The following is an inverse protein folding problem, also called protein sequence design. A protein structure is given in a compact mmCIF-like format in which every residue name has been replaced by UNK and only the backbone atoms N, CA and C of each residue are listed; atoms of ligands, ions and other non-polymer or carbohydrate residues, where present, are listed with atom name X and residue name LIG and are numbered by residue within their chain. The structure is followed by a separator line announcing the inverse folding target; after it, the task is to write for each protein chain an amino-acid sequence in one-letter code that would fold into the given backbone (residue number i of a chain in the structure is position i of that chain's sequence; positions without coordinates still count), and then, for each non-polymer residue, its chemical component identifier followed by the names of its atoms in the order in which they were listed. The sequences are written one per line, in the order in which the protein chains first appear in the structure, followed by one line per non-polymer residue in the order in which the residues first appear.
data_IF_570769388865
#
_entry.id   IF_570769388865
#
_cell.length_a   1.000
_cell.length_b   1.000
_cell.length_c   1.000
_cell.angle_alpha   90.00
_cell.angle_beta   90.00
_cell.angle_gamma   90.00
#
_symmetry.space_group_name_H-M   'P 1'
#
loop_
_entity.id
_entity.type
_entity.pdbx_description
1 polymer ?
#
# COMPACT_ATOMS: atom_id res chain seq x y z
N UNK A 1 23.10 17.96 14.65
CA UNK A 1 23.03 16.31 14.69
C UNK A 1 21.66 16.11 14.94
N UNK A 2 20.89 16.45 15.68
CA UNK A 2 19.42 15.99 15.39
C UNK A 2 18.57 16.19 14.63
N UNK A 3 18.75 17.30 13.77
CA UNK A 3 18.25 17.47 12.12
C UNK A 3 18.76 16.14 11.39
N UNK A 4 19.92 16.13 11.60
CA UNK A 4 20.30 15.34 10.19
C UNK A 4 19.98 13.88 10.83
N UNK A 5 19.46 13.31 12.23
CA UNK A 5 19.55 12.26 12.66
C UNK A 5 17.64 11.94 12.35
N UNK A 6 17.24 12.97 12.41
CA UNK A 6 16.01 13.47 12.02
C UNK A 6 15.80 13.01 10.20
N UNK A 7 16.40 13.68 9.77
CA UNK A 7 16.44 13.42 7.97
C UNK A 7 16.82 12.10 7.93
N UNK A 8 17.87 11.11 8.53
CA UNK A 8 18.12 9.90 8.04
C UNK A 8 17.16 9.29 8.69
N UNK A 9 16.23 9.04 9.87
CA UNK A 9 15.39 8.33 9.99
C UNK A 9 14.14 8.58 9.31
N UNK A 10 13.47 9.73 8.62
CA UNK A 10 12.61 10.35 7.51
C UNK A 10 12.78 9.13 6.29
N UNK A 11 14.08 9.32 5.81
CA UNK A 11 14.29 8.79 4.54
C UNK A 11 14.50 7.15 5.18
N UNK A 12 14.98 7.10 5.68
CA UNK A 12 14.76 5.16 6.14
C UNK A 12 13.44 4.46 6.25
N UNK A 13 12.51 5.32 6.57
CA UNK A 13 11.17 5.34 6.66
C UNK A 13 10.09 5.23 5.85
N UNK A 14 10.88 6.26 4.64
CA UNK A 14 10.35 5.99 3.63
C UNK A 14 10.60 5.06 2.54
N UNK A 15 11.64 4.69 2.72
CA UNK A 15 12.35 3.46 1.89
C UNK A 15 11.82 2.32 2.23
N UNK A 16 11.49 2.43 3.31
CA UNK A 16 11.10 0.74 4.29
C UNK A 16 9.26 0.73 3.64
N UNK A 17 8.72 1.97 3.32
CA UNK A 17 7.10 2.26 3.04
C UNK A 17 7.27 1.46 1.37
N UNK A 18 7.98 2.35 0.79
CA UNK A 18 7.90 2.15 -0.61
C UNK A 18 8.29 0.59 -1.16
N UNK A 19 9.38 -0.24 0.25
CA UNK A 19 10.12 -1.42 -0.47
C UNK A 19 8.57 -2.21 -0.40
N UNK A 20 8.13 -2.12 1.02
CA UNK A 20 6.65 -2.88 0.66
C UNK A 20 5.51 -2.87 -0.62
N UNK A 21 5.51 -1.40 -0.69
CA UNK A 21 4.55 -1.38 -1.68
C UNK A 21 5.31 -1.95 -3.37
N UNK A 22 6.34 -1.60 -3.48
CA UNK A 22 6.63 -2.23 -4.45
C UNK A 22 6.96 -3.75 -4.62
N UNK A 23 6.96 -4.69 -3.59
CA UNK A 23 6.64 -5.84 -3.51
C UNK A 23 5.06 -6.32 -3.71
N UNK A 24 4.42 -5.61 -3.10
CA UNK A 24 2.85 -6.08 -3.35
C UNK A 24 2.30 -5.55 -5.09
N UNK A 25 3.29 -4.44 -5.45
CA UNK A 25 2.67 -4.56 -7.06
C UNK A 25 3.44 -4.75 -7.71
N UNK A 26 4.31 -5.53 -7.57
CA UNK A 26 4.97 -6.44 -8.40
C UNK A 26 3.99 -7.96 -8.42
N UNK A 27 3.76 -8.50 -7.04
CA UNK A 27 3.04 -9.65 -7.27
C UNK A 27 1.71 -9.39 -7.56
N UNK A 28 1.11 -8.30 -7.19
CA UNK A 28 -0.56 -7.68 -8.05
C UNK A 28 -0.50 -7.91 -9.39
N UNK A 29 0.88 -7.21 -10.08
CA UNK A 29 0.60 -7.35 -11.45
C UNK A 29 1.05 -8.14 -12.19
N UNK A 30 2.06 -9.69 -11.51
CA UNK A 30 2.30 -10.77 -12.09
C UNK A 30 1.43 -11.80 -11.85
N UNK A 31 0.94 -11.87 -10.67
CA UNK A 31 -0.18 -13.26 -10.14
C UNK A 31 -1.64 -12.81 -10.13
N UNK A 32 -2.07 -11.20 -10.35
CA UNK A 32 -3.44 -11.06 -10.01
C UNK A 32 -3.91 -11.49 -8.84
N UNK A 33 -3.01 -11.53 -7.85
CA UNK A 33 -3.41 -12.37 -6.34
C UNK A 33 -2.74 -10.71 -5.55
N UNK A 34 -3.27 -10.69 -3.92
CA UNK A 34 -2.70 -9.67 -2.83
C UNK A 34 -2.33 -10.63 -2.38
N UNK A 35 -1.00 -9.92 -1.10
CA UNK A 35 -0.22 -10.48 -0.12
C UNK A 35 -0.94 -10.24 1.35
N UNK A 36 -0.91 -11.80 1.86
CA UNK A 36 -0.89 -11.09 3.31
C UNK A 36 -0.03 -10.54 4.06
N UNK A 37 -0.12 -10.32 5.02
CA UNK A 37 1.43 -9.77 6.08
C UNK A 37 1.97 -11.03 6.51
N UNK A 38 1.73 -12.24 6.11
CA UNK A 38 2.23 -13.18 6.63
C UNK A 38 3.06 -13.68 5.66
N UNK A 39 2.89 -13.69 4.49
CA UNK A 39 3.64 -13.66 2.84
C UNK A 39 4.71 -12.11 3.23
N UNK A 40 4.33 -11.36 3.37
CA UNK A 40 5.41 -10.06 3.36
C UNK A 40 6.63 -9.86 4.53
N UNK A 41 5.90 -10.65 5.90
CA UNK A 41 7.34 -11.04 6.71
C UNK A 41 8.05 -12.11 6.10
N UNK A 42 7.65 -12.59 5.53
CA UNK A 42 8.75 -14.30 4.80
C UNK A 42 9.43 -13.85 4.00
N UNK A 43 8.73 -12.97 3.18
CA UNK A 43 9.81 -11.90 2.04
C UNK A 43 10.85 -10.80 2.25
N UNK A 44 10.27 -9.93 3.48
CA UNK A 44 11.04 -9.11 3.72
C UNK A 44 11.82 -9.64 5.17
N UNK A 45 11.55 -10.77 5.51
CA UNK A 45 12.19 -11.06 6.84
C UNK A 45 12.17 -9.92 8.09
N UNK A 46 10.88 -9.29 8.26
CA UNK A 46 10.41 -8.42 9.15
C UNK A 46 9.70 -9.04 9.96
N UNK A 47 9.71 -8.45 11.17
CA UNK A 47 7.78 -8.77 12.33
C UNK A 47 7.07 -7.84 11.62
N UNK A 48 5.80 -9.06 11.92
CA UNK A 48 4.52 -8.67 11.75
C UNK A 48 4.13 -7.07 11.96
N UNK A 49 4.60 -6.75 13.11
CA UNK A 49 4.52 -5.28 13.86
C UNK A 49 4.93 -4.08 12.89
N UNK A 50 6.06 -4.93 12.49
CA UNK A 50 7.13 -3.48 11.44
C UNK A 50 6.05 -3.37 10.06
N UNK A 51 5.73 -4.79 9.45
CA UNK A 51 5.05 -4.85 8.43
C UNK A 51 3.52 -4.24 8.49
N UNK A 52 2.76 -4.84 9.36
CA UNK A 52 1.33 -3.80 9.51
C UNK A 52 1.68 -2.38 10.44
N UNK A 53 2.10 -1.72 10.56
CA UNK A 53 2.96 -0.46 10.44
C UNK A 53 2.45 0.24 9.44
N UNK A 54 3.30 -0.09 8.04
CA UNK A 54 3.96 0.22 7.00
C UNK A 54 2.50 0.41 6.20
N UNK A 55 2.15 -1.41 6.07
CA UNK A 55 0.71 -1.09 5.36
C UNK A 55 -0.04 -0.91 5.57
N UNK A 56 -0.42 -0.16 6.80
CA UNK A 56 -1.59 1.15 7.90
C UNK A 56 -1.66 2.24 7.08
N UNK A 57 -0.34 2.83 6.82
CA UNK A 57 0.22 3.83 6.00
C UNK A 57 0.15 3.56 4.53
N UNK A 58 0.09 2.61 4.13
CA UNK A 58 0.09 2.91 2.75
C UNK A 58 -1.38 2.67 1.75
N UNK A 59 -2.04 2.12 3.37
CA UNK A 59 -3.66 2.26 2.96
C UNK A 59 -4.17 3.36 3.48
N UNK A 60 -3.60 3.82 4.37
CA UNK A 60 -4.31 5.43 4.69
C UNK A 60 -4.24 6.39 3.51
N UNK A 61 -2.64 6.11 3.15
CA UNK A 61 -2.40 7.46 1.62
C UNK A 61 -2.78 6.72 0.32
N UNK A 62 -3.36 5.83 0.68
CA UNK A 62 -4.47 5.04 -0.70
C UNK A 62 -3.50 4.31 -2.24
N UNK A 63 -2.38 3.57 -1.30
CA UNK A 63 -1.40 3.25 -2.30
C UNK A 63 -1.80 2.00 -2.84
N UNK A 64 -2.17 1.10 -1.32
CA UNK A 64 -2.77 -0.35 -2.04
C UNK A 64 -4.31 -0.40 -1.22
N UNK A 65 -5.51 -1.52 -1.71
CA UNK A 65 -6.44 -1.75 -1.39
C UNK A 65 -5.99 -3.03 -0.49
N UNK A 66 -7.12 -3.27 0.15
CA UNK A 66 -7.30 -4.86 1.43
C UNK A 66 -8.82 -5.41 0.29
N UNK A 67 -8.49 -6.83 0.65
CA UNK A 67 -9.68 -7.35 0.50
C UNK A 67 -9.60 -8.40 1.85
N UNK A 68 -10.92 -8.37 1.93
CA UNK A 68 -10.97 -9.41 3.59
C UNK A 68 -11.64 -11.46 2.96
N UNK A 69 -11.25 -11.80 3.63
CA UNK A 69 -12.07 -13.37 2.87
C UNK A 69 -12.02 -14.39 4.38
N UNK A 70 -13.02 -15.05 4.54
CA UNK A 70 -12.50 -16.21 5.63
C UNK A 70 -12.12 -17.44 4.57
N UNK A 71 -11.25 -18.03 5.30
CA UNK A 71 -10.35 -19.40 5.20
C UNK A 71 -10.57 -20.11 6.60
N UNK A 72 -11.47 -21.10 6.27
CA UNK A 72 -11.14 -22.27 7.07
C UNK A 72 -11.87 -21.69 8.64
N UNK A 73 -12.81 -20.41 8.57
CA UNK A 73 -13.45 -19.89 10.32
C UNK A 73 -12.17 -18.63 10.85
N UNK A 74 -11.25 -18.52 9.58
CA UNK A 74 -10.76 -17.33 9.87
C UNK A 74 -10.55 -16.28 8.91
N UNK A 75 -10.09 -15.27 9.43
CA UNK A 75 -10.42 -13.80 8.95
C UNK A 75 -9.05 -14.13 8.40
N UNK A 76 -8.48 -14.12 6.89
CA UNK A 76 -7.82 -13.33 5.72
C UNK A 76 -8.03 -12.42 5.71
N UNK A 77 -6.70 -11.50 5.52
CA UNK A 77 -6.64 -9.99 5.06
C UNK A 77 -5.32 -10.08 3.72
N UNK A 78 -6.00 -9.82 2.52
CA UNK A 78 -4.92 -9.51 1.16
C UNK A 78 -4.28 -7.85 0.89
N UNK A 79 -3.37 -7.43 0.80
CA UNK A 79 -3.33 -6.55 0.15
C UNK A 79 -2.73 -6.72 -1.00
N UNK A 80 -3.19 -5.55 -2.15
CA UNK A 80 -2.49 -5.49 -3.40
C UNK A 80 -2.42 -4.26 -3.94
N UNK A 81 -2.24 -3.57 -4.66
CA UNK A 81 -1.48 -2.44 -5.59
C UNK A 81 -3.14 -1.75 -6.06
N UNK A 82 -3.06 -0.53 -6.27
CA UNK A 82 -4.14 0.28 -6.65
C UNK A 82 -3.61 0.43 -8.25
N UNK A 83 -4.61 -0.08 -9.35
CA UNK A 83 -4.03 0.62 -10.69
C UNK A 83 -3.83 1.87 -11.11
N UNK A 84 -2.71 2.21 -11.92
CA UNK A 84 -2.40 4.02 -12.29
C UNK A 84 -4.31 4.67 -12.25
N UNK A 85 -4.99 4.05 -13.02
CA UNK A 85 -6.39 5.06 -13.15
C UNK A 85 -7.13 5.09 -11.84
N UNK A 86 -6.81 4.22 -10.79
CA UNK A 86 -7.63 4.27 -9.51
C UNK A 86 -6.46 5.55 -8.65
N UNK A 87 -5.17 5.50 -8.69
CA UNK A 87 -4.12 6.19 -7.70
C UNK A 87 -4.44 7.81 -8.30
N UNK A 88 -4.47 7.97 -9.44
CA UNK A 88 -5.07 9.40 -10.40
C UNK A 88 -6.52 9.70 -9.95
N UNK A 89 -7.42 9.17 -9.91
CA UNK A 89 -8.61 9.31 -10.12
C UNK A 89 -9.22 9.37 -11.00
N UNK A 90 -8.39 8.61 -12.38
CA UNK A 90 -9.01 9.50 -13.51
C UNK A 90 -10.45 9.50 -14.01
N UNK A 91 -11.24 8.75 -13.23
CA UNK A 91 -12.81 8.47 -13.71
C UNK A 91 -13.12 9.90 -13.11
N UNK A 92 -12.91 11.00 -12.04
CA UNK A 92 -13.10 12.34 -11.31
C UNK A 92 -12.21 13.15 -12.22
N UNK A 93 -11.42 12.67 -12.72
CA UNK A 93 -10.57 14.00 -13.52
C UNK A 93 -10.86 14.09 -15.68
N UNK A 94 -12.22 12.74 -15.80
CA UNK A 94 -12.88 12.67 -16.97
C UNK A 94 -14.46 13.31 -16.67
N UNK A 95 -14.79 13.82 -15.30
CA UNK A 95 -15.96 14.24 -15.38
C UNK A 95 -16.23 15.96 -16.08
N UNK A 96 -16.66 15.99 -16.74
CA UNK A 96 -16.95 17.37 -17.27
C UNK A 96 -17.53 18.18 -16.75
N UNK A 97 -16.53 19.44 -16.59
CA UNK A 97 -16.77 20.66 -15.83
C UNK A 97 -18.19 21.05 -15.92
N UNK A 98 -19.13 20.23 -15.76
CA UNK A 98 -20.96 20.93 -16.08
C UNK A 98 -21.20 21.66 -14.62
N UNK A 99 -20.06 22.16 -13.28
CA UNK A 99 -20.13 23.49 -12.88
C UNK A 99 -19.62 24.56 -12.65
N UNK A 100 -19.47 25.03 -13.73
CA UNK A 100 -19.29 26.70 -13.78
C UNK A 100 -20.26 27.06 -14.47
N UNK A 101 -21.60 27.44 -13.65
CA UNK A 101 -22.24 28.51 -13.66
C UNK A 101 -21.56 30.11 -13.58
N UNK A 102 -21.23 30.66 -14.73
CA UNK A 102 -20.47 31.71 -14.45
C UNK A 102 -21.88 32.88 -14.78
#
# INVERSE_FOLDING_TARGET
MLEIANQVRKKKAWENKMQIYEIIDKNTRKNKSGLTIYDLTKILNWSNGKVEHYIKKLLKEGYINNSDSTVNGRARKEYSSKSVKELIKWDKMKSKPDDYNF
#
